data_IF_614335523721
#
_entry.id   IF_614335523721
#
_cell.length_a   1.000
_cell.length_b   1.000
_cell.length_c   1.000
_cell.angle_alpha   90.00
_cell.angle_beta   90.00
_cell.angle_gamma   90.00
#
_symmetry.space_group_name_H-M   'P 1'
#
loop_
_entity.id
_entity.type
_entity.pdbx_description
1 polymer ?
#
# COMPACT_ATOMS: atom_id res chain seq x y z
N UNK A 1 1.53 29.85 15.35
CA UNK A 1 0.06 28.91 15.50
C UNK A 1 -0.06 27.88 14.50
N UNK A 2 0.79 26.25 14.96
CA UNK A 2 0.00 25.90 13.73
C UNK A 2 -0.70 25.38 13.70
N UNK A 3 -2.01 25.42 12.57
CA UNK A 3 -3.33 24.61 12.61
C UNK A 3 -3.29 23.63 12.13
N UNK A 4 -3.48 22.72 13.37
CA UNK A 4 -3.42 21.32 13.09
C UNK A 4 -4.59 21.13 12.05
N UNK A 5 -4.13 20.95 11.38
CA UNK A 5 -5.08 20.79 9.80
C UNK A 5 -5.52 19.21 9.78
N UNK A 6 -6.84 18.99 10.46
CA UNK A 6 -7.38 17.95 10.22
C UNK A 6 -7.36 17.35 8.72
N UNK A 7 -6.47 16.31 9.03
CA UNK A 7 -6.25 15.45 7.49
C UNK A 7 -6.87 14.35 7.31
N UNK A 8 -8.00 13.95 6.30
CA UNK A 8 -8.45 12.94 5.87
C UNK A 8 -7.92 11.68 5.64
N UNK A 9 -8.69 10.74 5.41
CA UNK A 9 -8.19 9.39 4.74
C UNK A 9 -8.57 10.21 3.17
N UNK A 10 -8.99 10.48 2.94
CA UNK A 10 -9.73 10.93 1.76
C UNK A 10 -8.36 11.92 0.91
N UNK A 11 -8.04 12.80 1.66
CA UNK A 11 -6.93 13.45 1.35
C UNK A 11 -5.75 12.69 1.04
N UNK A 12 -5.15 12.12 1.50
CA UNK A 12 -4.10 11.36 1.29
C UNK A 12 -4.44 10.29 0.03
N UNK A 13 -5.60 9.80 0.02
CA UNK A 13 -5.34 9.05 -0.93
C UNK A 13 -5.87 9.99 -2.23
N UNK A 14 -6.26 10.43 -2.51
CA UNK A 14 -6.41 11.65 -3.19
C UNK A 14 -4.83 11.98 -4.04
N UNK A 15 -4.12 12.41 -2.68
CA UNK A 15 -3.08 12.74 -2.74
C UNK A 15 -1.34 11.95 -3.31
N UNK A 16 -2.16 10.78 -3.23
CA UNK A 16 -1.00 9.89 -3.73
C UNK A 16 -1.87 8.70 -4.57
N UNK A 17 -2.76 9.33 -5.66
CA UNK A 17 -3.80 8.32 -6.41
C UNK A 17 -2.68 8.50 -7.84
N UNK A 18 -2.30 9.24 -7.97
CA UNK A 18 -2.07 9.57 -9.62
C UNK A 18 -0.68 8.48 -9.87
N UNK A 19 -0.13 8.05 -10.78
CA UNK A 19 1.20 7.37 -11.44
C UNK A 19 2.53 7.93 -11.04
N UNK A 20 2.32 9.71 -11.11
CA UNK A 20 3.54 10.23 -10.74
C UNK A 20 3.64 10.31 -9.34
N UNK A 21 2.76 11.03 -8.68
CA UNK A 21 2.82 10.94 -7.19
C UNK A 21 3.16 9.45 -6.27
N UNK A 22 2.70 8.10 -6.90
CA UNK A 22 3.10 6.96 -6.20
C UNK A 22 4.48 6.38 -6.52
N UNK A 23 5.19 7.01 -8.25
CA UNK A 23 6.41 7.08 -8.32
C UNK A 23 7.54 7.34 -7.26
N UNK A 24 6.81 8.76 -7.21
CA UNK A 24 8.02 9.96 -6.64
C UNK A 24 7.77 9.37 -5.05
N UNK A 25 6.56 8.66 -4.20
CA UNK A 25 6.60 8.23 -3.24
C UNK A 25 7.68 7.18 -2.74
N UNK A 26 7.57 6.20 -3.72
CA UNK A 26 8.61 5.05 -4.02
C UNK A 26 10.06 5.50 -3.80
N UNK A 27 10.22 6.45 -4.65
CA UNK A 27 11.59 6.97 -4.49
C UNK A 27 11.97 7.55 -3.45
N UNK A 28 10.96 7.94 -2.61
CA UNK A 28 11.71 9.18 -0.94
C UNK A 28 11.64 7.71 -0.36
N UNK A 29 10.67 6.75 -0.47
CA UNK A 29 10.43 5.32 0.44
C UNK A 29 12.10 4.57 0.39
N UNK A 30 12.86 4.70 -0.85
CA UNK A 30 13.98 3.79 -1.41
C UNK A 30 15.11 4.96 -0.96
N UNK A 31 14.59 6.09 -0.27
CA UNK A 31 15.78 7.11 0.27
C UNK A 31 16.88 7.50 -1.27
N UNK A 32 16.37 7.40 -2.38
CA UNK A 32 17.00 8.32 -3.20
C UNK A 32 16.82 9.68 -3.61
N UNK A 33 17.75 10.22 -3.93
CA UNK A 33 17.37 11.54 -4.72
C UNK A 33 16.47 11.68 -5.19
N UNK A 34 15.52 13.09 -4.99
CA UNK A 34 14.65 12.91 -5.63
C UNK A 34 14.78 13.87 -6.90
N UNK A 35 15.98 14.64 -6.44
CA UNK A 35 16.42 15.81 -8.01
C UNK A 35 16.22 14.82 -9.55
N UNK A 36 16.86 13.52 -9.11
CA UNK A 36 16.94 12.38 -10.45
C UNK A 36 15.82 12.76 -11.13
N UNK A 37 14.34 12.49 -10.87
CA UNK A 37 13.27 12.37 -10.95
C UNK A 37 12.91 13.52 -12.00
N UNK A 38 13.67 15.01 -12.01
CA UNK A 38 12.99 15.82 -12.56
C UNK A 38 14.10 15.60 -14.06
N UNK A 39 15.47 15.32 -13.97
CA UNK A 39 16.48 15.25 -15.17
C UNK A 39 16.37 14.05 -16.00
N UNK A 40 15.43 13.42 -16.04
CA UNK A 40 15.21 11.86 -16.84
C UNK A 40 13.85 12.01 -17.23
N UNK A 41 13.32 12.77 -17.57
CA UNK A 41 12.29 13.10 -18.33
C UNK A 41 10.55 12.43 -17.56
N UNK A 42 10.93 11.68 -16.85
CA UNK A 42 9.65 11.63 -16.21
C UNK A 42 8.55 12.40 -15.60
N UNK A 43 9.03 13.50 -14.74
CA UNK A 43 8.14 14.97 -14.34
C UNK A 43 8.82 16.38 -14.82
N UNK A 44 8.13 17.12 -14.77
CA UNK A 44 8.43 18.75 -14.88
C UNK A 44 8.80 18.89 -13.37
N UNK A 45 10.01 20.31 -13.79
CA UNK A 45 10.10 20.59 -12.25
C UNK A 45 8.95 20.82 -11.30
N UNK A 46 8.13 21.85 -12.74
CA UNK A 46 6.69 22.80 -11.66
C UNK A 46 5.91 20.93 -10.82
N UNK A 47 5.50 19.81 -11.75
CA UNK A 47 4.84 19.09 -11.42
C UNK A 47 5.27 18.53 -9.86
N UNK A 48 6.69 18.31 -9.91
CA UNK A 48 7.66 17.55 -9.09
C UNK A 48 7.63 18.44 -7.90
N UNK A 49 7.58 19.97 -7.96
CA UNK A 49 7.61 20.71 -6.79
C UNK A 49 5.61 21.06 -6.02
N UNK A 50 5.00 20.80 -6.84
CA UNK A 50 3.49 20.78 -6.72
C UNK A 50 3.39 19.12 -5.48
N UNK A 51 3.61 17.68 -6.09
CA UNK A 51 3.65 16.90 -5.06
C UNK A 51 4.72 16.80 -3.92
N UNK A 52 5.51 17.53 -3.96
CA UNK A 52 6.24 17.32 -2.89
C UNK A 52 5.77 18.42 -1.95
N UNK A 53 5.44 19.51 -1.87
CA UNK A 53 4.51 20.33 -1.60
C UNK A 53 3.17 19.67 -0.96
N UNK A 54 2.13 19.09 -1.88
CA UNK A 54 1.12 18.22 -1.47
C UNK A 54 1.98 16.91 -0.51
N UNK A 55 2.59 16.58 -0.90
CA UNK A 55 2.99 15.39 0.48
C UNK A 55 3.28 15.45 1.73
N UNK A 56 4.45 16.51 1.69
CA UNK A 56 4.57 17.80 2.86
C UNK A 56 3.31 18.34 3.55
N UNK A 57 1.90 18.96 2.97
CA UNK A 57 1.33 19.38 3.68
C UNK A 57 0.62 18.38 3.99
N UNK A 58 0.30 17.19 3.49
CA UNK A 58 -0.56 15.53 4.02
C UNK A 58 0.41 15.10 5.50
N UNK A 59 1.62 15.50 5.49
CA UNK A 59 2.52 15.01 6.40
C UNK A 59 3.16 13.87 6.64
N UNK A 60 3.00 13.64 4.75
CA UNK A 60 3.73 12.41 4.67
C UNK A 60 5.33 12.03 4.46
N UNK A 61 5.99 13.07 4.30
CA UNK A 61 7.25 13.10 4.05
C UNK A 61 7.98 14.55 4.99
N UNK A 62 9.34 14.64 4.96
CA UNK A 62 10.02 15.42 6.19
C UNK A 62 11.11 15.79 5.44
N UNK A 63 11.70 16.98 5.72
CA UNK A 63 13.54 17.46 4.86
C UNK A 63 13.63 16.90 6.44
N UNK A 64 14.89 16.42 6.10
CA UNK A 64 16.03 15.59 6.80
C UNK A 64 17.26 15.60 6.00
N UNK A 65 18.55 16.60 6.85
CA UNK A 65 19.75 17.13 6.36
C UNK A 65 19.87 17.17 4.52
N UNK A 66 19.02 17.98 4.08
CA UNK A 66 18.45 18.22 2.81
C UNK A 66 18.20 16.96 1.48
N UNK A 67 17.43 15.93 2.45
CA UNK A 67 16.57 15.32 1.43
C UNK A 67 15.15 15.23 1.94
N UNK A 68 14.68 14.54 1.36
CA UNK A 68 12.89 13.96 1.18
C UNK A 68 13.15 12.65 2.61
N UNK A 69 12.86 12.39 3.63
CA UNK A 69 12.37 11.15 3.89
C UNK A 69 10.59 11.10 4.23
N UNK A 70 10.56 9.54 4.33
CA UNK A 70 8.57 9.54 4.49
C UNK A 70 8.83 9.93 6.42
N UNK A 71 7.89 10.58 7.06
CA UNK A 71 7.42 10.94 7.84
C UNK A 71 7.15 9.18 8.61
N UNK A 72 7.06 8.89 10.22
CA UNK A 72 6.20 7.58 10.66
C UNK A 72 4.86 7.62 9.81
N UNK A 73 3.90 8.38 9.70
CA UNK A 73 2.69 8.56 9.28
C UNK A 73 2.82 7.90 7.93
N UNK A 74 3.75 8.98 6.85
CA UNK A 74 4.39 8.70 5.39
C UNK A 74 4.18 7.01 5.18
N UNK A 75 5.30 6.60 6.21
CA UNK A 75 5.92 5.10 6.30
C UNK A 75 4.22 3.88 6.19
N UNK A 76 3.27 4.75 7.34
CA UNK A 76 2.51 3.52 7.39
C UNK A 76 1.17 3.26 5.91
N UNK A 77 1.34 4.72 5.60
CA UNK A 77 0.38 5.12 4.57
C UNK A 77 1.29 4.33 3.34
N UNK A 78 2.59 4.53 2.84
CA UNK A 78 3.37 3.89 1.90
C UNK A 78 2.89 2.24 1.99
N UNK A 79 3.04 1.53 3.21
CA UNK A 79 3.00 0.52 3.33
C UNK A 79 1.42 -0.20 3.65
N UNK A 80 0.42 0.59 3.63
CA UNK A 80 -0.71 0.49 2.99
C UNK A 80 -0.77 0.43 1.25
N UNK A 81 -0.22 1.29 0.95
CA UNK A 81 -0.03 2.14 -0.15
C UNK A 81 0.30 0.24 -1.28
N UNK A 82 1.65 -0.45 -0.82
CA UNK A 82 2.27 -1.65 -1.17
C UNK A 82 1.27 -2.46 -0.94
N UNK A 83 0.62 -2.74 -0.04
CA UNK A 83 -0.76 -4.27 0.11
C UNK A 83 -1.69 -4.11 -0.89
N UNK A 84 -1.98 -2.59 -1.02
CA UNK A 84 -3.10 -2.67 -2.36
C UNK A 84 -2.21 -3.05 -3.60
N UNK A 85 -0.84 -2.67 -3.44
CA UNK A 85 -0.38 -3.09 -5.21
C UNK A 85 -0.46 -4.78 -5.25
N UNK A 86 0.15 -5.06 -3.73
CA UNK A 86 -0.23 -6.68 -3.81
C UNK A 86 -1.10 -7.22 -4.09
N UNK A 87 -2.36 -6.88 -3.72
CA UNK A 87 -3.47 -7.41 -3.67
C UNK A 87 -4.87 -7.45 -5.25
N UNK A 88 -3.76 -6.02 -5.89
CA UNK A 88 -4.18 -5.78 -7.34
C UNK A 88 -3.60 -6.62 -8.32
N UNK A 89 -2.03 -7.26 -7.91
CA UNK A 89 -0.99 -7.91 -8.50
C UNK A 89 -1.88 -9.65 -8.25
N UNK A 90 -2.06 -9.93 -7.42
CA UNK A 90 -3.16 -11.37 -7.12
C UNK A 90 -4.12 -11.39 -6.95
N UNK A 91 -4.99 -10.44 -7.77
CA UNK A 91 -6.41 -10.29 -7.57
C UNK A 91 -7.28 -11.80 -7.88
N UNK A 92 -6.06 -12.64 -8.94
CA UNK A 92 -7.36 -13.61 -9.51
C UNK A 92 -6.89 -15.31 -8.00
N UNK A 93 -5.76 -15.02 -7.75
CA UNK A 93 -5.80 -15.95 -6.48
C UNK A 93 -6.52 -15.54 -5.45
N UNK A 94 -6.95 -13.92 -4.80
CA UNK A 94 -7.44 -13.76 -3.68
C UNK A 94 -9.06 -14.27 -4.59
N UNK A 95 -9.76 -13.98 -5.72
CA UNK A 95 -10.98 -14.87 -6.24
C UNK A 95 -10.71 -16.28 -6.43
N UNK A 96 -9.70 -17.09 -6.23
CA UNK A 96 -9.46 -18.48 -6.25
C UNK A 96 -10.12 -18.91 -4.78
N UNK A 97 -9.77 -18.46 -3.81
CA UNK A 97 -9.88 -17.85 -2.49
C UNK A 97 -11.91 -17.84 -2.26
N UNK A 98 -12.41 -16.86 -2.77
CA UNK A 98 -13.69 -16.57 -2.57
C UNK A 98 -14.46 -18.08 -3.03
N UNK A 99 -13.84 -18.81 -3.99
CA UNK A 99 -14.83 -20.02 -4.75
C UNK A 99 -14.51 -21.09 -3.33
N UNK A 100 -13.09 -20.90 -2.90
CA UNK A 100 -12.90 -21.91 -2.00
C UNK A 100 -13.73 -22.01 -0.92
N UNK A 101 -14.19 -20.99 -0.50
CA UNK A 101 -15.08 -20.66 1.10
C UNK A 101 -16.20 -20.72 0.87
N UNK A 102 -16.46 -20.55 -0.55
CA UNK A 102 -18.51 -20.64 -1.00
C UNK A 102 -18.85 -22.32 -0.74
N UNK A 103 -17.52 -22.75 -1.43
CA UNK A 103 -17.89 -23.86 -1.59
C UNK A 103 -18.07 -25.14 -0.49
N UNK A 104 -18.88 -25.14 -0.10
CA UNK A 104 -19.18 -26.55 1.24
C UNK A 104 -19.19 -27.64 1.02
N UNK A 105 -18.50 -28.27 -0.23
CA UNK A 105 -18.76 -29.76 -0.76
C UNK A 105 -16.66 -29.90 -0.48
N UNK A 106 -16.25 -28.83 -0.09
CA UNK A 106 -14.68 -29.38 -0.03
C UNK A 106 -14.56 -29.18 1.48
N UNK A 107 -13.88 -30.17 2.22
CA UNK A 107 -14.06 -30.07 3.82
C UNK A 107 -12.30 -29.17 4.03
N UNK A 108 -12.98 -28.69 5.31
CA UNK A 108 -11.78 -27.86 5.54
C UNK A 108 -10.29 -27.92 6.03
N UNK A 109 -9.87 -29.49 6.04
CA UNK A 109 -8.73 -29.88 6.00
C UNK A 109 -7.86 -29.49 4.67
N UNK A 110 -9.20 -29.85 3.65
CA UNK A 110 -8.43 -29.89 1.89
C UNK A 110 -8.60 -28.35 1.52
N UNK A 111 -9.32 -27.14 2.24
CA UNK A 111 -9.00 -26.26 2.26
C UNK A 111 -7.76 -25.32 2.33
N UNK A 112 -7.77 -25.71 3.90
CA UNK A 112 -6.05 -25.06 4.08
C UNK A 112 -5.18 -25.44 3.29
N UNK A 113 -5.10 -26.57 3.03
CA UNK A 113 -3.84 -27.04 1.89
C UNK A 113 -3.75 -26.47 0.84
N UNK A 114 -4.55 -26.38 -0.14
CA UNK A 114 -5.05 -25.36 -1.34
C UNK A 114 -4.74 -23.99 -0.81
N UNK A 115 -5.18 -23.87 0.07
CA UNK A 115 -4.80 -22.21 0.72
C UNK A 115 -3.53 -21.95 0.70
N UNK A 116 -2.51 -22.94 0.89
CA UNK A 116 -0.96 -23.17 1.55
C UNK A 116 -0.55 -23.35 -0.06
N UNK A 117 -0.95 -23.76 -0.61
CA UNK A 117 -0.42 -24.16 -1.89
C UNK A 117 -0.71 -22.74 -3.03
N UNK A 118 -1.95 -21.91 -3.26
CA UNK A 118 -2.12 -21.02 -3.64
C UNK A 118 -1.37 -19.72 -3.25
N UNK A 119 -0.72 -19.91 -1.69
CA UNK A 119 0.28 -18.77 -1.05
C UNK A 119 1.67 -19.16 -1.35
N UNK A 120 1.98 -20.61 -1.35
CA UNK A 120 3.46 -20.78 -1.49
C UNK A 120 3.80 -20.59 -3.08
N UNK A 121 3.20 -20.45 -3.78
CA UNK A 121 3.37 -19.84 -5.77
C UNK A 121 3.50 -18.60 -5.16
N UNK A 122 3.38 -18.10 -4.72
CA UNK A 122 2.99 -16.22 -4.48
C UNK A 122 4.35 -15.63 -4.15
N UNK A 123 4.95 -16.96 -3.67
CA UNK A 123 6.62 -16.05 -3.32
C UNK A 123 6.59 -15.30 -2.23
N UNK A 124 7.45 -14.80 -1.39
CA UNK A 124 7.44 -14.14 0.38
C UNK A 124 6.39 -13.05 0.76
N UNK A 125 5.31 -13.18 -0.26
CA UNK A 125 4.22 -11.68 0.43
C UNK A 125 3.58 -12.14 1.50
N UNK A 126 4.93 -12.25 3.06
CA UNK A 126 3.77 -12.59 4.50
C UNK A 126 2.69 -11.65 4.49
N UNK A 127 2.53 -10.24 3.64
CA UNK A 127 1.51 -9.87 4.15
C UNK A 127 0.09 -9.87 3.59
N UNK A 128 0.06 -10.84 2.70
CA UNK A 128 -1.41 -11.20 2.51
C UNK A 128 -1.64 -12.30 3.34
N UNK A 129 -0.27 -13.23 3.81
CA UNK A 129 -0.33 -14.41 4.59
C UNK A 129 -1.62 -13.84 5.97
N UNK A 130 -0.85 -12.56 6.53
CA UNK A 130 -1.34 -12.23 7.78
C UNK A 130 -2.47 -11.63 7.63
N UNK A 131 -2.90 -11.16 6.48
CA UNK A 131 -4.44 -10.85 6.73
C UNK A 131 -5.44 -11.85 6.23
N UNK A 132 -5.21 -12.92 5.76
CA UNK A 132 -5.90 -14.28 5.65
C UNK A 132 -5.75 -15.14 7.39
N UNK A 133 -4.93 -15.48 7.42
CA UNK A 133 -4.74 -16.31 8.77
C UNK A 133 -5.35 -15.10 9.76
N UNK A 134 -5.72 -14.03 10.29
CA UNK A 134 -6.18 -13.27 11.18
C UNK A 134 -8.04 -13.31 10.92
N UNK A 135 -8.44 -13.59 9.77
CA UNK A 135 -9.71 -14.29 9.56
C UNK A 135 -10.49 -15.50 9.82
N UNK A 136 -9.82 -16.54 9.77
CA UNK A 136 -9.87 -17.71 10.49
C UNK A 136 -10.01 -18.08 11.76
N UNK A 137 -9.13 -16.95 12.36
CA UNK A 137 -9.25 -16.70 13.76
C UNK A 137 -10.11 -15.81 14.60
N UNK A 138 -11.30 -15.44 13.76
CA UNK A 138 -11.98 -14.36 13.93
C UNK A 138 -13.40 -14.72 12.94
N UNK A 139 -13.89 -15.94 13.48
CA UNK A 139 -15.54 -16.21 12.95
C UNK A 139 -16.39 -15.46 12.76
N UNK A 140 -17.20 -15.31 12.42
CA UNK A 140 -17.78 -14.22 11.81
C UNK A 140 -18.27 -13.10 12.65
N UNK A 141 -17.71 -11.93 13.41
CA UNK A 141 -18.26 -10.73 14.08
C UNK A 141 -18.28 -9.47 12.74
N UNK A 142 -18.64 -10.08 12.22
CA UNK A 142 -19.27 -8.66 10.88
C UNK A 142 -20.62 -8.81 11.15
N UNK A 143 -21.93 -8.87 11.82
CA UNK A 143 -23.26 -8.40 11.92
C UNK A 143 -23.12 -6.90 11.50
N UNK A 144 -23.34 -6.54 10.20
CA UNK A 144 -24.03 -5.28 10.14
C UNK A 144 -24.80 -5.53 10.15
#
# INVERSE_FOLDING_TARGET
MRYNRIITARQVLEGISDERSQELLNFIAAGENCSDMVGESKMTRKQYYLRVSRFTTLGLIKRVEGRYALTTFGSVVYEAQLRLAVAVNNRWKLKAFDTLYSDNTIPVSERSQLMNQIISDTGKNEIILESFISKDDKAPLIQV
#
